data_IF_083065732622
#
_entry.id   IF_083065732622
#
_cell.length_a   1.000
_cell.length_b   1.000
_cell.length_c   1.000
_cell.angle_alpha   90.00
_cell.angle_beta   90.00
_cell.angle_gamma   90.00
#
_symmetry.space_group_name_H-M   'P 1'
#
loop_
_entity.id
_entity.type
_entity.pdbx_description
1 polymer ?
#
# COMPACT_ATOMS: atom_id res chain seq x y z
N UNK A 1 16.11 15.12 -31.86
CA UNK A 1 14.80 14.50 -31.92
C UNK A 1 15.05 13.34 -31.48
N UNK A 2 16.06 12.29 -32.03
CA UNK A 2 17.22 11.06 -31.62
C UNK A 2 17.20 11.48 -30.21
N UNK A 3 17.47 12.55 -29.64
CA UNK A 3 17.69 12.69 -28.56
C UNK A 3 16.33 12.90 -27.04
N UNK A 4 15.07 12.82 -27.85
CA UNK A 4 13.83 12.23 -26.82
C UNK A 4 13.86 11.52 -26.45
N UNK A 5 13.67 10.22 -27.59
CA UNK A 5 13.71 8.73 -27.47
C UNK A 5 14.80 8.29 -26.42
N UNK A 6 15.80 8.54 -26.65
CA UNK A 6 16.96 8.41 -26.12
C UNK A 6 17.29 8.77 -24.52
N UNK A 7 16.69 10.29 -24.29
CA UNK A 7 16.18 10.71 -23.16
C UNK A 7 15.33 9.81 -21.93
N UNK A 8 13.96 9.62 -22.94
CA UNK A 8 13.18 8.99 -22.19
C UNK A 8 13.66 7.78 -21.59
N UNK A 9 14.20 6.84 -22.89
CA UNK A 9 14.58 5.32 -22.53
C UNK A 9 15.72 5.70 -21.69
N UNK A 10 16.80 6.77 -21.44
CA UNK A 10 17.27 6.64 -20.01
C UNK A 10 16.65 7.00 -18.48
N UNK A 11 15.61 7.28 -18.50
CA UNK A 11 14.86 7.70 -17.71
C UNK A 11 14.02 6.69 -16.98
N UNK A 12 13.20 5.77 -18.04
CA UNK A 12 13.05 4.48 -17.74
C UNK A 12 13.90 3.61 -17.59
N UNK A 13 14.92 3.12 -17.82
CA UNK A 13 16.34 2.28 -17.65
C UNK A 13 16.66 3.09 -15.56
N UNK A 14 16.64 3.81 -15.52
CA UNK A 14 16.92 4.33 -14.32
C UNK A 14 15.59 4.47 -13.09
N UNK A 15 14.40 4.42 -13.65
CA UNK A 15 13.13 4.14 -12.88
C UNK A 15 13.06 2.39 -12.44
N UNK A 16 13.38 1.69 -13.73
CA UNK A 16 13.40 0.09 -13.58
C UNK A 16 14.62 0.08 -12.44
N UNK A 17 15.56 0.22 -12.48
CA UNK A 17 16.61 0.28 -11.45
C UNK A 17 16.71 0.60 -10.14
N UNK A 18 15.87 2.34 -10.15
CA UNK A 18 15.84 2.57 -9.13
C UNK A 18 14.57 1.53 -8.03
N UNK A 19 13.48 0.99 -9.17
CA UNK A 19 12.77 -0.25 -8.48
C UNK A 19 13.25 -1.07 -7.87
N UNK A 20 14.54 -1.50 -8.88
CA UNK A 20 15.06 -2.81 -8.70
C UNK A 20 15.30 -2.66 -6.66
N UNK A 21 16.49 -1.92 -6.89
CA UNK A 21 16.97 -1.51 -5.35
C UNK A 21 16.21 -1.04 -4.14
N UNK A 22 14.77 -0.96 -4.38
CA UNK A 22 13.81 -1.18 -3.73
C UNK A 22 13.32 -2.29 -3.50
N UNK A 23 13.08 -3.21 -4.31
CA UNK A 23 12.64 -4.57 -4.17
C UNK A 23 13.41 -6.11 -3.65
N UNK A 24 15.13 -5.27 -3.33
CA UNK A 24 15.62 -5.82 -2.62
C UNK A 24 15.48 -5.72 -1.12
N UNK A 25 15.02 -4.54 -0.81
CA UNK A 25 15.11 -4.70 0.33
C UNK A 25 13.55 -5.18 0.86
N UNK A 26 12.72 -5.84 0.31
CA UNK A 26 11.50 -6.55 0.14
C UNK A 26 11.46 -8.13 -0.43
N UNK A 27 12.06 -8.91 0.91
CA UNK A 27 12.20 -9.89 -0.28
C UNK A 27 10.78 -11.39 0.34
N UNK A 28 10.27 -11.91 -0.32
CA UNK A 28 9.25 -12.82 -0.29
C UNK A 28 9.19 -13.23 1.04
N UNK A 29 7.79 -13.47 1.58
CA UNK A 29 7.93 -14.01 2.95
C UNK A 29 8.40 -15.58 3.11
N UNK A 30 8.09 -16.48 2.10
CA UNK A 30 7.66 -17.81 1.96
C UNK A 30 9.26 -18.43 1.18
N UNK A 31 10.03 -17.77 0.53
CA UNK A 31 10.78 -18.08 -0.01
C UNK A 31 12.04 -17.56 -0.26
N UNK A 32 11.82 -15.91 -0.06
CA UNK A 32 13.00 -15.02 0.45
C UNK A 32 13.71 -14.57 -0.54
N UNK A 33 12.81 -14.87 -1.79
CA UNK A 33 12.46 -14.23 -3.23
C UNK A 33 12.71 -12.81 -3.34
N UNK A 34 13.46 -12.08 -3.71
CA UNK A 34 13.15 -10.87 -4.12
C UNK A 34 12.85 -10.48 -6.09
N UNK A 35 12.32 -9.64 -5.91
CA UNK A 35 11.72 -9.11 -7.51
C UNK A 35 12.98 -8.52 -8.17
N UNK A 36 13.03 -8.53 -9.73
CA UNK A 36 13.81 -7.78 -10.82
C UNK A 36 13.45 -7.95 -11.29
N UNK A 37 13.66 -6.41 -12.39
CA UNK A 37 12.97 -6.03 -13.33
C UNK A 37 14.22 -5.65 -14.40
N UNK A 38 14.09 -5.73 -15.24
CA UNK A 38 14.44 -5.86 -17.42
C UNK A 38 13.75 -4.86 -17.71
N UNK A 39 14.40 -4.13 -18.81
CA UNK A 39 14.13 -4.22 -20.31
C UNK A 39 13.94 -4.91 -20.82
N UNK A 40 12.87 -5.27 -21.81
CA UNK A 40 13.22 -6.24 -22.79
C UNK A 40 12.41 -5.34 -24.47
N UNK A 41 13.30 -5.91 -25.66
CA UNK A 41 12.55 -5.29 -26.67
C UNK A 41 12.10 -6.48 -27.34
N UNK A 42 11.16 -6.25 -28.49
CA UNK A 42 11.17 -7.67 -29.25
C UNK A 42 11.73 -7.39 -30.30
N UNK A 43 12.14 -8.72 -30.90
CA UNK A 43 12.62 -8.57 -32.49
C UNK A 43 11.96 -7.85 -33.37
N UNK A 44 11.09 -7.48 -33.49
CA UNK A 44 10.30 -6.28 -34.40
C UNK A 44 10.76 -5.58 -33.78
N UNK A 45 11.45 -5.14 -32.86
CA UNK A 45 11.48 -3.58 -32.37
C UNK A 45 12.86 -2.94 -33.48
N UNK A 46 13.79 -4.00 -33.79
CA UNK A 46 15.01 -3.51 -34.95
C UNK A 46 14.10 -3.16 -36.21
N UNK A 47 13.37 -4.10 -36.87
CA UNK A 47 12.82 -3.18 -38.04
C UNK A 47 11.67 -1.56 -37.57
N UNK A 48 10.65 -1.36 -36.76
CA UNK A 48 10.20 -0.78 -36.56
C UNK A 48 10.83 0.75 -35.52
N UNK A 49 11.75 0.35 -34.95
CA UNK A 49 12.57 1.44 -34.09
C UNK A 49 13.29 3.06 -35.13
N UNK A 50 13.32 2.55 -36.51
CA UNK A 50 13.46 3.55 -37.26
C UNK A 50 12.21 4.32 -37.49
N UNK A 51 10.75 4.29 -37.05
CA UNK A 51 9.71 4.67 -37.60
C UNK A 51 9.65 5.28 -36.40
N UNK A 52 9.85 4.36 -34.92
CA UNK A 52 9.58 5.09 -33.34
C UNK A 52 10.55 6.11 -33.06
N UNK A 53 11.29 6.24 -33.46
CA UNK A 53 12.81 7.28 -33.56
C UNK A 53 11.93 8.77 -33.03
N UNK A 54 10.78 9.01 -33.82
CA UNK A 54 9.94 10.46 -33.55
C UNK A 54 9.25 10.39 -32.40
N UNK A 55 9.34 10.00 -31.16
CA UNK A 55 8.54 9.38 -30.38
C UNK A 55 8.94 9.30 -29.26
N UNK A 56 8.06 8.88 -28.13
CA UNK A 56 8.28 8.36 -26.44
C UNK A 56 8.64 7.37 -25.97
N UNK A 57 9.21 6.80 -25.09
CA UNK A 57 8.77 5.00 -24.95
C UNK A 57 7.40 4.77 -24.56
N UNK A 58 6.33 6.01 -24.09
CA UNK A 58 4.94 5.30 -24.13
C UNK A 58 4.61 4.69 -25.51
N UNK A 59 4.87 4.78 -26.50
CA UNK A 59 4.07 4.57 -27.47
C UNK A 59 4.66 3.30 -27.86
N UNK A 60 6.20 3.35 -28.51
CA UNK A 60 7.34 2.11 -28.24
C UNK A 60 6.53 1.26 -27.15
N UNK A 61 5.82 1.21 -25.97
CA UNK A 61 5.26 0.47 -25.25
C UNK A 61 4.20 -0.04 -25.96
N UNK A 62 3.20 1.07 -26.27
CA UNK A 62 1.96 0.44 -26.33
C UNK A 62 1.84 -0.22 -27.94
N UNK A 63 2.80 -0.05 -28.57
CA UNK A 63 2.90 -1.01 -29.78
C UNK A 63 3.33 -2.30 -29.44
N UNK A 64 3.91 -2.64 -28.55
CA UNK A 64 4.23 -4.04 -28.08
C UNK A 64 5.81 -4.19 -28.23
N UNK A 65 6.68 -3.21 -28.65
CA UNK A 65 7.97 -2.66 -29.43
C UNK A 65 8.91 -2.91 -28.37
N UNK A 66 7.89 -2.64 -26.95
CA UNK A 66 9.49 -2.66 -25.22
C UNK A 66 8.37 -3.36 -24.61
N UNK A 67 9.15 -3.78 -23.65
CA UNK A 67 7.94 -4.75 -21.79
C UNK A 67 9.26 -4.80 -21.31
N UNK A 68 8.97 -4.83 -19.69
CA UNK A 68 9.46 -4.71 -18.69
C UNK A 68 9.48 -6.33 -18.31
N UNK A 69 10.68 -6.97 -18.17
CA UNK A 69 10.63 -8.72 -17.67
C UNK A 69 10.91 -8.41 -15.89
N UNK A 70 10.01 -9.49 -15.37
CA UNK A 70 10.05 -9.21 -14.11
C UNK A 70 10.51 -11.14 -13.62
N UNK A 71 11.16 -11.18 -12.85
CA UNK A 71 11.74 -12.41 -12.44
C UNK A 71 12.14 -12.32 -11.05
N UNK A 72 12.24 -13.24 -10.35
CA UNK A 72 12.40 -13.89 -9.15
C UNK A 72 13.85 -14.21 -9.21
N UNK A 73 14.89 -13.70 -8.10
CA UNK A 73 16.23 -13.65 -7.59
C UNK A 73 16.26 -14.32 -6.03
N UNK A 74 16.94 -14.97 -5.63
CA UNK A 74 16.57 -15.37 -4.24
C UNK A 74 18.18 -15.22 -3.82
N UNK A 75 18.52 -15.25 -2.98
CA UNK A 75 19.89 -14.51 -1.86
C UNK A 75 21.06 -15.19 -2.14
N UNK A 76 20.91 -16.35 -2.58
CA UNK A 76 21.77 -17.35 -2.45
C UNK A 76 22.79 -17.52 -3.01
N UNK A 77 22.45 -16.24 -4.23
CA UNK A 77 23.67 -15.88 -5.60
C UNK A 77 23.75 -17.00 -6.64
N UNK A 78 23.06 -17.76 -6.53
CA UNK A 78 22.38 -18.73 -7.24
C UNK A 78 21.53 -17.83 -8.01
N UNK A 79 21.93 -17.30 -9.44
CA UNK A 79 20.63 -16.72 -10.24
C UNK A 79 20.45 -17.62 -10.84
N UNK A 80 19.62 -18.74 -10.20
CA UNK A 80 18.56 -19.52 -11.04
C UNK A 80 17.56 -18.47 -11.71
N UNK A 81 17.36 -18.01 -12.55
CA UNK A 81 17.00 -17.52 -13.45
C UNK A 81 15.40 -17.88 -13.52
N UNK A 82 14.38 -18.00 -12.45
CA UNK A 82 13.23 -18.64 -12.28
C UNK A 82 13.02 -18.50 -13.34
N UNK A 83 12.44 -20.42 -13.75
CA UNK A 83 12.09 -20.43 -15.23
C UNK A 83 10.59 -19.81 -15.35
N UNK A 84 10.51 -18.53 -14.72
CA UNK A 84 8.93 -18.13 -15.14
C UNK A 84 8.95 -16.63 -14.85
N UNK A 85 9.59 -16.20 -15.85
CA UNK A 85 9.19 -14.62 -16.22
C UNK A 85 8.30 -13.91 -16.78
N UNK A 86 7.64 -12.52 -16.17
CA UNK A 86 6.39 -11.81 -16.17
C UNK A 86 6.71 -11.29 -17.14
N UNK A 87 5.73 -10.51 -17.81
CA UNK A 87 5.48 -9.70 -18.70
C UNK A 87 4.80 -8.40 -18.34
N UNK A 88 5.34 -7.25 -18.07
CA UNK A 88 4.53 -5.96 -17.99
C UNK A 88 4.26 -5.24 -19.03
N UNK A 89 3.95 -4.36 -19.04
CA UNK A 89 3.55 -3.15 -20.14
C UNK A 89 4.66 -1.57 -19.58
N UNK A 90 4.90 -0.88 -19.86
CA UNK A 90 5.52 0.27 -19.18
C UNK A 90 3.99 1.15 -18.51
N UNK A 91 2.89 0.79 -18.80
CA UNK A 91 1.66 1.34 -18.60
C UNK A 91 1.22 0.62 -16.99
N UNK A 92 1.84 -0.85 -16.96
CA UNK A 92 1.31 -1.51 -15.61
C UNK A 92 2.57 -1.22 -14.55
N UNK A 93 3.90 -0.65 -15.32
CA UNK A 93 4.97 -0.65 -14.33
C UNK A 93 4.33 0.76 -13.81
N UNK A 94 4.16 1.92 -14.28
CA UNK A 94 4.12 3.12 -13.84
C UNK A 94 2.77 3.06 -12.84
N UNK A 95 1.74 2.41 -13.05
CA UNK A 95 0.42 2.71 -12.45
C UNK A 95 0.25 1.75 -11.85
N UNK A 96 1.00 0.72 -11.53
CA UNK A 96 0.92 -0.07 -10.53
C UNK A 96 2.41 -0.72 -9.41
N UNK A 97 3.44 -1.59 -10.59
CA UNK A 97 4.63 -1.53 -9.52
C UNK A 97 5.23 -1.05 -8.94
N UNK A 98 5.53 0.10 -9.86
CA UNK A 98 6.84 1.26 -9.16
C UNK A 98 6.01 1.65 -8.13
N UNK A 99 4.84 2.71 -8.02
CA UNK A 99 3.96 2.97 -6.93
C UNK A 99 3.65 1.82 -5.64
N UNK A 100 3.70 0.76 -6.24
CA UNK A 100 3.56 0.23 -5.00
C UNK A 100 4.99 -0.42 -4.27
N UNK A 101 6.00 -0.01 -4.79
CA UNK A 101 7.53 -0.97 -4.14
C UNK A 101 7.57 0.81 -3.36
N UNK A 102 7.61 2.23 -4.08
CA UNK A 102 7.97 3.60 -3.29
C UNK A 102 6.75 3.38 -2.01
N UNK A 103 5.44 2.88 -2.10
CA UNK A 103 4.51 2.85 -0.75
C UNK A 103 5.54 1.55 0.22
N UNK A 104 5.86 0.75 0.10
CA UNK A 104 6.46 -0.23 1.03
C UNK A 104 7.85 0.23 1.27
N UNK A 105 8.57 1.57 0.49
CA UNK A 105 9.70 2.70 1.41
C UNK A 105 8.95 3.43 1.90
N UNK A 106 8.04 3.84 1.73
CA UNK A 106 7.69 5.31 2.17
C UNK A 106 6.67 4.85 3.87
N UNK A 107 6.27 3.15 3.95
CA UNK A 107 5.70 2.86 5.05
C UNK A 107 7.07 2.69 5.86
N UNK A 108 8.12 2.34 6.04
CA UNK A 108 9.42 2.13 6.57
C UNK A 108 10.20 3.86 6.87
N UNK A 109 10.08 4.49 6.35
CA UNK A 109 10.27 6.02 6.70
C UNK A 109 9.44 6.55 7.22
N UNK A 110 7.99 6.37 7.42
CA UNK A 110 7.59 6.67 8.82
C UNK A 110 7.24 6.30 10.15
N UNK A 111 8.23 5.61 10.10
CA UNK A 111 9.52 5.19 11.82
C UNK A 111 9.56 6.58 12.32
N UNK A 112 10.20 7.47 11.33
CA UNK A 112 10.03 9.29 11.50
C UNK A 112 8.97 9.98 12.32
N UNK A 113 7.37 9.93 11.39
CA UNK A 113 6.37 9.73 11.78
C UNK A 113 5.60 9.32 13.18
N UNK A 114 6.22 8.10 13.44
CA UNK A 114 5.88 7.40 14.74
C UNK A 114 6.96 7.77 15.66
N UNK A 115 8.10 8.24 15.38
CA UNK A 115 8.91 9.29 16.50
C UNK A 115 8.57 10.63 16.71
N UNK A 116 7.83 11.28 15.85
CA UNK A 116 7.65 12.25 16.04
C UNK A 116 5.81 12.21 16.92
N UNK A 117 5.17 11.44 16.59
CA UNK A 117 3.68 11.03 17.25
C UNK A 117 4.25 10.52 18.40
N UNK A 118 5.32 9.35 18.68
CA UNK A 118 5.33 9.10 20.12
C UNK A 118 6.15 10.02 20.76
N UNK A 119 7.21 11.25 20.43
CA UNK A 119 7.53 12.32 21.09
C UNK A 119 6.60 13.33 21.34
N UNK A 120 5.77 13.61 20.44
CA UNK A 120 3.91 14.11 20.97
C UNK A 120 2.98 13.51 21.78
N UNK A 121 3.12 12.01 22.03
CA UNK A 121 2.40 11.63 22.91
C UNK A 121 3.23 11.64 24.14
N UNK A 122 4.27 11.72 24.27
CA UNK A 122 5.29 11.81 25.82
C UNK A 122 5.19 13.47 25.98
N UNK A 123 5.21 14.32 25.16
CA UNK A 123 4.28 15.58 25.73
C UNK A 123 3.25 15.88 26.11
N UNK A 124 2.23 14.93 25.43
CA UNK A 124 1.11 15.45 26.56
C UNK A 124 1.09 14.24 27.89
N UNK A 125 1.66 13.26 27.69
CA UNK A 125 1.91 12.31 28.84
C UNK A 125 2.33 13.32 30.26
N UNK A 126 3.49 14.02 29.64
CA UNK A 126 4.42 15.13 30.58
C UNK A 126 3.00 16.13 31.48
N UNK A 127 1.75 16.10 30.79
CA UNK A 127 0.95 17.21 31.08
C UNK A 127 -0.47 16.42 32.11
N UNK A 128 -0.24 15.05 32.04
CA UNK A 128 -1.09 14.18 32.89
C UNK A 128 -0.13 14.21 33.71
N UNK A 129 0.71 13.78 34.21
CA UNK A 129 1.61 13.32 34.83
C UNK A 129 1.64 14.27 36.33
N UNK A 130 1.32 15.40 35.77
CA UNK A 130 1.34 16.86 36.84
C UNK A 130 -0.32 16.88 37.31
N UNK A 131 -1.39 15.92 37.44
CA UNK A 131 -2.79 15.90 37.74
C UNK A 131 -3.29 14.20 38.01
N UNK A 132 -2.78 13.27 37.68
CA UNK A 132 -3.40 12.34 38.00
C UNK A 132 -2.68 11.13 38.51
N UNK A 133 -3.33 10.90 39.62
CA UNK A 133 -3.06 9.07 40.41
C UNK A 133 -3.57 8.14 39.77
N UNK A 134 -2.72 7.41 39.42
CA UNK A 134 -3.15 5.27 39.85
C UNK A 134 -4.71 5.71 39.18
N UNK A 135 -5.09 5.74 38.10
CA UNK A 135 -5.83 4.76 37.09
C UNK A 135 -6.09 3.03 37.28
N UNK A 136 -7.14 3.06 37.62
CA UNK A 136 -6.83 1.11 37.83
C UNK A 136 -7.67 0.74 36.62
N UNK A 137 -7.56 -0.73 36.19
CA UNK A 137 -7.84 -1.30 34.89
C UNK A 137 -9.22 -1.31 34.98
N UNK A 138 -9.99 -1.02 36.09
CA UNK A 138 -11.46 -0.71 35.87
C UNK A 138 -11.96 0.32 35.84
N UNK A 139 -11.83 1.69 35.53
CA UNK A 139 -11.17 2.88 35.27
C UNK A 139 -11.42 3.36 34.23
N UNK A 140 -10.29 2.19 33.40
CA UNK A 140 -9.91 2.19 31.66
C UNK A 140 -11.26 1.95 30.91
N UNK A 141 -11.64 0.57 31.33
CA UNK A 141 -13.06 -0.08 30.94
C UNK A 141 -13.77 0.60 31.41
N UNK A 142 -14.64 1.29 32.03
CA UNK A 142 -15.55 2.50 31.70
C UNK A 142 -15.37 3.81 31.15
N UNK A 143 -14.31 3.93 30.60
CA UNK A 143 -13.51 5.27 30.10
C UNK A 143 -14.01 4.55 28.33
N UNK A 144 -13.88 3.28 27.85
CA UNK A 144 -14.12 2.36 26.62
C UNK A 144 -15.68 2.37 26.69
N UNK A 145 -16.79 2.47 27.51
CA UNK A 145 -17.69 1.82 27.44
C UNK A 145 -18.75 3.09 26.94
N UNK A 146 -19.77 2.52 27.03
CA UNK A 146 -20.61 4.21 26.21
C UNK A 146 -21.60 4.43 27.59
N UNK A 147 -21.12 6.16 28.13
CA UNK A 147 -21.94 6.31 29.17
C UNK A 147 -23.72 6.35 28.99
N UNK A 148 -24.14 5.83 28.38
CA UNK A 148 -25.53 5.85 28.27
C UNK A 148 -26.23 4.32 28.41
N UNK A 149 -25.32 3.14 27.81
CA UNK A 149 -25.96 2.22 27.88
C UNK A 149 -25.01 1.20 28.44
N UNK A 150 -23.95 1.86 28.48
CA UNK A 150 -22.43 0.83 29.42
C UNK A 150 -22.44 -0.33 29.09
N UNK A 151 -22.31 -0.67 27.42
CA UNK A 151 -21.55 -1.38 26.66
C UNK A 151 -20.50 -0.60 25.70
N UNK A 152 -19.57 -1.94 25.71
CA UNK A 152 -18.23 -1.71 24.96
C UNK A 152 -18.62 -1.65 23.37
N UNK A 153 -19.31 -0.70 23.13
CA UNK A 153 -19.21 -0.34 21.54
C UNK A 153 -18.76 0.93 21.61
N UNK A 154 -18.35 0.73 19.99
CA UNK A 154 -17.98 1.97 18.71
C UNK A 154 -18.49 3.60 19.54
N UNK A 155 -17.59 4.34 19.06
CA UNK A 155 -18.17 5.65 19.82
C UNK A 155 -18.30 6.71 18.93
N UNK A 156 -19.11 7.35 18.51
CA UNK A 156 -19.36 8.45 17.83
C UNK A 156 -19.29 9.86 18.70
N UNK A 157 -18.76 10.34 18.04
CA UNK A 157 -18.16 12.14 19.15
C UNK A 157 -19.18 13.37 18.27
N UNK A 158 -19.94 13.92 19.36
CA UNK A 158 -20.36 15.00 18.82
C UNK A 158 -19.58 16.68 18.25
N UNK A 159 -20.01 16.92 17.31
CA UNK A 159 -18.76 17.80 17.05
C UNK A 159 -18.96 19.16 17.38
N UNK A 160 -20.08 19.69 18.16
CA UNK A 160 -20.43 20.97 18.60
C UNK A 160 -19.70 20.85 20.23
N UNK A 161 -19.72 19.81 20.78
CA UNK A 161 -19.72 19.72 22.45
C UNK A 161 -18.94 18.55 22.85
N UNK A 162 -18.06 17.78 21.65
CA UNK A 162 -16.63 16.52 21.89
C UNK A 162 -17.64 15.35 22.76
N UNK A 163 -18.79 15.53 23.43
CA UNK A 163 -19.65 14.29 24.20
C UNK A 163 -19.30 12.98 23.23
N UNK A 164 -18.77 12.24 23.97
CA UNK A 164 -19.30 10.61 22.74
C UNK A 164 -19.89 9.80 23.77
N UNK A 165 -20.89 9.25 22.69
CA UNK A 165 -21.38 7.88 22.95
C UNK A 165 -21.94 7.08 22.03
N UNK A 166 -22.54 5.58 21.92
CA UNK A 166 -22.21 4.80 20.97
C UNK A 166 -23.46 5.28 19.96
N UNK A 167 -23.18 5.03 18.63
CA UNK A 167 -24.30 5.71 17.53
C UNK A 167 -25.88 4.98 17.82
N UNK A 168 -25.90 4.02 18.30
CA UNK A 168 -27.47 3.47 18.59
C UNK A 168 -27.86 4.58 19.36
N UNK A 169 -27.29 4.87 20.81
CA UNK A 169 -28.09 5.71 22.04
C UNK A 169 -27.87 7.06 21.20
N UNK A 170 -27.16 7.50 20.24
CA UNK A 170 -27.44 8.47 19.64
C UNK A 170 -28.67 8.60 19.05
N UNK A 171 -28.94 7.67 18.06
CA UNK A 171 -29.93 7.79 16.96
C UNK A 171 -31.46 7.75 17.72
N UNK A 172 -31.18 7.48 18.90
CA UNK A 172 -32.56 6.51 19.61
C UNK A 172 -32.81 8.13 20.76
N UNK A 173 -31.65 8.92 20.95
CA UNK A 173 -31.81 10.40 21.83
C UNK A 173 -32.56 11.35 20.78
N UNK A 174 -31.49 11.35 19.38
CA UNK A 174 -31.85 12.24 18.55
C UNK A 174 -33.22 11.86 17.67
N UNK A 175 -33.87 10.87 17.69
CA UNK A 175 -35.41 10.33 17.27
C UNK A 175 -35.98 11.32 18.38
N UNK A 176 -35.71 11.55 19.81
CA UNK A 176 -36.74 12.02 20.57
C UNK A 176 -36.40 13.80 21.14
N UNK A 177 -34.90 14.18 21.25
CA UNK A 177 -34.82 15.48 21.62
C UNK A 177 -33.48 15.88 20.41
N UNK A 178 -33.18 16.75 19.79
CA UNK A 178 -32.60 17.24 19.17
C UNK A 178 -30.96 18.17 20.22
N UNK A 179 -30.68 17.48 20.87
CA UNK A 179 -30.14 17.92 21.87
C UNK A 179 -29.10 16.67 22.43
N UNK A 180 -27.51 17.06 23.21
CA UNK A 180 -26.79 16.46 23.68
C UNK A 180 -26.84 15.66 24.74
N UNK A 181 -27.27 14.71 24.92
CA UNK A 181 -27.91 14.05 26.21
C UNK A 181 -27.19 14.16 27.37
N UNK A 182 -25.91 14.48 27.05
CA UNK A 182 -24.76 15.32 28.30
C UNK A 182 -25.08 16.51 28.47
N UNK A 183 -25.08 17.28 27.75
CA UNK A 183 -24.76 18.67 28.14
C UNK A 183 -26.01 19.61 27.57
N UNK A 184 -26.73 19.28 26.52
CA UNK A 184 -27.87 19.57 26.60
C UNK A 184 -27.53 20.53 25.42
N UNK A 185 -26.32 20.61 24.87
CA UNK A 185 -26.26 21.71 23.80
C UNK A 185 -27.19 21.09 22.70
N UNK A 186 -26.80 22.27 21.37
CA UNK A 186 -28.23 21.92 20.67
C UNK A 186 -27.65 21.07 19.43
N UNK A 187 -28.31 20.31 18.91
CA UNK A 187 -27.45 19.25 17.82
C UNK A 187 -29.13 19.61 16.70
N UNK A 188 -29.34 20.39 16.06
CA UNK A 188 -30.71 20.46 14.91
C UNK A 188 -29.77 20.85 13.69
N UNK A 189 -28.76 21.01 13.64
CA UNK A 189 -27.34 21.42 12.71
C UNK A 189 -26.90 19.93 12.32
N UNK A 190 -26.63 19.22 13.32
CA UNK A 190 -25.85 17.91 12.99
C UNK A 190 -26.31 16.85 12.08
N UNK A 191 -25.66 16.64 10.88
CA UNK A 191 -26.31 15.58 9.70
C UNK A 191 -25.72 14.15 10.97
N UNK A 192 -26.48 12.64 10.17
CA UNK A 192 -25.43 11.94 11.04
C UNK A 192 -23.97 11.70 10.14
N UNK A 193 -23.61 12.42 9.05
CA UNK A 193 -22.69 12.18 8.62
C UNK A 193 -21.14 13.50 9.02
N UNK A 194 -21.39 13.96 10.45
CA UNK A 194 -20.84 15.09 10.44
C UNK A 194 -20.60 14.73 12.05
N UNK A 195 -20.67 13.33 12.55
CA UNK A 195 -20.49 12.82 13.81
C UNK A 195 -18.83 11.90 13.61
N UNK A 196 -18.54 11.98 14.57
CA UNK A 196 -16.97 11.81 14.09
C UNK A 196 -17.08 10.31 14.48
N UNK A 197 -16.19 9.79 14.11
CA UNK A 197 -15.84 8.11 14.54
C UNK A 197 -14.75 8.05 16.09
N UNK A 198 -14.92 7.70 16.95
CA UNK A 198 -13.75 7.47 17.80
C UNK A 198 -12.88 6.39 17.67
N UNK A 199 -11.82 6.53 17.37
CA UNK A 199 -10.89 5.66 17.34
C UNK A 199 -10.29 5.05 17.91
N UNK A 200 -10.31 4.10 18.63
CA UNK A 200 -9.25 3.69 19.59
C UNK A 200 -8.06 2.93 19.40
N UNK A 201 -6.95 2.73 19.84
CA UNK A 201 -6.15 1.91 20.01
C UNK A 201 -5.95 1.03 19.01
N UNK A 202 -6.67 0.13 19.50
CA UNK A 202 -7.16 -1.37 18.91
C UNK A 202 -7.31 -0.97 17.34
N UNK A 203 -8.47 -0.21 17.01
CA UNK A 203 -8.46 0.16 15.51
C UNK A 203 -7.90 0.69 14.70
N UNK A 204 -6.16 1.15 15.37
CA UNK A 204 -5.25 1.48 14.16
C UNK A 204 -4.47 0.32 13.48
N UNK A 205 -4.45 -0.19 12.36
CA UNK A 205 -3.52 -1.25 12.22
C UNK A 205 -1.98 -0.75 12.21
N UNK A 206 -1.52 -1.36 12.83
CA UNK A 206 0.07 -1.28 12.55
C UNK A 206 0.86 -0.98 11.25
N UNK A 207 1.96 -0.53 11.09
CA UNK A 207 2.54 -0.64 9.97
C UNK A 207 3.26 -1.72 9.43
N UNK A 208 3.63 -3.02 10.22
CA UNK A 208 4.11 -3.56 9.72
C UNK A 208 3.02 -4.63 8.88
N UNK A 209 1.61 -4.97 9.73
CA UNK A 209 0.52 -5.23 9.22
C UNK A 209 0.53 -4.86 7.95
N UNK A 210 0.24 -3.99 7.51
CA UNK A 210 0.33 -2.63 6.23
C UNK A 210 1.29 -2.90 5.11
N UNK A 211 2.25 -2.88 5.85
CA UNK A 211 3.37 -3.04 4.81
C UNK A 211 3.08 -4.75 4.51
N UNK A 212 3.58 -5.76 5.22
CA UNK A 212 2.70 -7.48 4.78
C UNK A 212 1.76 -6.96 3.87
N UNK A 213 0.63 -6.73 3.40
CA UNK A 213 -0.08 -7.07 3.03
C UNK A 213 -0.20 -6.11 1.77
N UNK A 214 0.25 -4.82 1.99
CA UNK A 214 0.62 -4.09 0.25
C UNK A 214 2.12 -5.35 -0.54
N UNK A 215 3.15 -5.68 0.17
CA UNK A 215 3.46 -6.87 -0.51
C UNK A 215 3.58 -7.73 -1.05
N UNK A 216 2.19 -8.55 -0.03
CA UNK A 216 1.16 -9.45 -0.59
C UNK A 216 0.48 -9.21 -1.65
N UNK A 217 0.06 -7.88 -1.79
CA UNK A 217 -1.14 -7.68 -2.86
C UNK A 217 0.50 -7.53 -3.62
N UNK A 218 1.46 -6.71 -4.17
CA UNK A 218 2.14 -6.60 -5.12
C UNK A 218 2.57 -8.05 -5.89
N UNK A 219 3.03 -8.98 -5.11
CA UNK A 219 3.22 -10.39 -5.77
C UNK A 219 2.21 -11.10 -6.16
N UNK A 220 0.79 -10.56 -5.19
CA UNK A 220 -0.60 -11.47 -6.40
C UNK A 220 -0.72 -10.97 -7.56
N UNK A 221 -0.31 -9.40 -7.65
CA UNK A 221 -0.39 -8.47 -9.01
C UNK A 221 0.81 -9.31 -9.87
N UNK A 222 1.70 -9.37 -9.69
CA UNK A 222 2.74 -10.02 -10.17
C UNK A 222 2.63 -11.50 -11.02
N UNK A 223 1.81 -12.31 -9.87
CA UNK A 223 1.47 -13.75 -10.37
C UNK A 223 0.90 -13.74 -11.50
N UNK A 224 -0.25 -12.81 -11.90
CA UNK A 224 -1.27 -12.44 -12.93
C UNK A 224 -0.54 -11.97 -13.86
N UNK A 225 0.21 -11.42 -14.25
CA UNK A 225 0.89 -10.52 -15.34
C UNK A 225 1.25 -11.55 -16.25
N UNK A 226 1.42 -11.92 -17.50
CA UNK A 226 1.61 -12.97 -18.73
C UNK A 226 2.81 -13.62 -18.25
N UNK A 227 2.74 -15.04 -18.32
CA UNK A 227 4.19 -15.83 -18.40
C UNK A 227 4.94 -15.86 -19.67
N UNK A 228 5.67 -15.65 -19.51
CA UNK A 228 6.81 -16.18 -20.89
C UNK A 228 7.34 -17.90 -20.09
N UNK A 229 6.55 -18.58 -21.16
CA UNK A 229 6.96 -19.85 -21.19
C UNK A 229 8.36 -19.98 -22.30
N UNK A 230 9.53 -20.47 -21.65
CA UNK A 230 10.26 -21.05 -22.50
C UNK A 230 9.89 -22.05 -23.48
N UNK A 231 10.58 -21.85 -24.70
CA UNK A 231 10.20 -22.44 -25.95
C UNK A 231 10.91 -24.06 -25.80
N UNK A 232 11.99 -24.22 -24.72
CA UNK A 232 12.75 -25.41 -24.26
C UNK A 232 11.30 -26.56 -24.08
N UNK A 233 10.16 -26.66 -23.93
CA UNK A 233 9.73 -27.54 -23.51
C UNK A 233 8.75 -28.03 -24.66
N UNK A 234 8.88 -27.57 -25.87
CA UNK A 234 7.93 -28.48 -27.15
C UNK A 234 9.41 -29.24 -27.52
N UNK A 235 10.77 -28.95 -27.15
CA UNK A 235 11.86 -29.92 -28.30
C UNK A 235 11.70 -31.48 -27.49
N UNK A 236 11.35 -31.96 -26.64
CA UNK A 236 11.49 -33.14 -25.92
C UNK A 236 10.45 -33.98 -26.19
N UNK A 237 9.38 -33.74 -27.01
CA UNK A 237 8.45 -34.29 -27.14
C UNK A 237 8.41 -34.71 -28.88
N UNK A 238 8.99 -34.26 -29.39
CA UNK A 238 9.31 -34.18 -31.16
C UNK A 238 10.19 -35.48 -31.51
N UNK A 239 10.98 -35.71 -30.65
CA UNK A 239 11.91 -36.54 -30.75
C UNK A 239 11.31 -38.20 -30.85
N UNK A 240 10.17 -38.39 -30.35
CA UNK A 240 9.48 -39.70 -30.20
C UNK A 240 8.56 -40.35 -31.03
N UNK A 241 8.43 -39.60 -32.07
CA UNK A 241 7.89 -39.78 -33.49
C UNK A 241 8.68 -40.12 -34.43
N UNK A 242 9.67 -41.47 -34.76
CA UNK A 242 10.26 -41.56 -36.19
C UNK A 242 9.92 -43.50 -36.51
#
# INVERSE_FOLDING_TARGET
MRKAYRDSLKVLEADIQHANTLATEFPREYDGACLQMRLSFSPAAHIFLFLVQWTDCSLAGALGLMRILIYKVYVDGTTTMSTHERKASIKEFYAVIFPSLLQLQRGITDMEDKKQKAVCMERYRRRDEDETSSLSDVDAEREEECGICMEMNSKVVLPNCTHAMCLRCYQDWNSRSQSCPFCRDNLKKTDPGDLWIYVEDDDVVDMETVSRENLRRLFMYINKLPLIVPDVIFSVYDSHIK
#
